data_IF_483485364318
#
_entry.id   IF_483485364318
#
_cell.length_a   1.000
_cell.length_b   1.000
_cell.length_c   1.000
_cell.angle_alpha   90.00
_cell.angle_beta   90.00
_cell.angle_gamma   90.00
#
_symmetry.space_group_name_H-M   'P 1'
#
loop_
_entity.id
_entity.type
_entity.pdbx_description
1 polymer ?
#
# COMPACT_ATOMS: atom_id res chain seq x y z
N UNK A 1 -3.51 24.76 -22.69
CA UNK A 1 -2.71 24.34 -23.58
C UNK A 1 -1.19 25.28 -23.55
N UNK A 2 0.04 24.64 -23.42
CA UNK A 2 1.31 25.62 -22.99
C UNK A 2 1.84 26.06 -24.18
N UNK A 3 2.68 27.25 -23.85
CA UNK A 3 2.98 28.16 -25.09
C UNK A 3 3.86 27.57 -25.33
N UNK A 4 4.77 27.74 -26.36
CA UNK A 4 5.87 27.13 -26.81
C UNK A 4 7.26 28.15 -25.73
N UNK A 5 7.20 28.41 -25.48
CA UNK A 5 8.19 29.31 -24.35
C UNK A 5 8.21 28.42 -23.18
N UNK A 6 6.67 28.41 -22.43
CA UNK A 6 6.51 27.55 -21.66
C UNK A 6 7.12 26.09 -21.79
N UNK A 7 7.29 25.09 -22.89
CA UNK A 7 7.56 24.24 -23.31
C UNK A 7 8.97 23.97 -23.09
N UNK A 8 9.59 25.31 -23.57
CA UNK A 8 11.14 25.42 -24.22
C UNK A 8 11.57 25.33 -22.47
N UNK A 9 10.89 26.58 -21.76
CA UNK A 9 11.41 26.12 -19.95
C UNK A 9 11.38 24.67 -19.47
N UNK A 10 10.42 24.47 -19.87
CA UNK A 10 10.03 22.95 -18.71
C UNK A 10 10.94 22.07 -19.36
N UNK A 11 11.80 22.08 -20.69
CA UNK A 11 12.85 21.10 -21.14
C UNK A 11 13.93 21.55 -20.94
N UNK A 12 14.45 22.35 -20.03
CA UNK A 12 15.29 22.87 -19.66
C UNK A 12 15.75 23.40 -17.91
N UNK A 13 14.54 22.46 -17.33
CA UNK A 13 14.47 22.46 -16.21
C UNK A 13 15.07 21.39 -15.36
N UNK A 14 15.95 21.50 -14.66
CA UNK A 14 16.84 20.30 -13.81
C UNK A 14 15.33 19.16 -13.43
N UNK A 15 15.89 18.40 -13.56
CA UNK A 15 14.67 17.13 -12.78
C UNK A 15 14.64 17.29 -11.38
N UNK A 16 15.79 16.82 -10.77
CA UNK A 16 15.56 17.31 -9.05
C UNK A 16 14.76 18.63 -8.53
N UNK A 17 15.31 19.64 -9.45
CA UNK A 17 14.35 21.51 -9.23
C UNK A 17 13.07 21.09 -9.23
N UNK A 18 12.80 20.09 -10.53
CA UNK A 18 11.23 20.02 -10.71
C UNK A 18 10.25 18.98 -9.89
N UNK A 19 11.28 17.76 -9.34
CA UNK A 19 10.95 17.34 -8.69
C UNK A 19 10.24 18.28 -6.97
N UNK A 20 11.70 18.74 -6.61
CA UNK A 20 11.63 19.85 -5.48
C UNK A 20 10.28 20.52 -5.40
N UNK A 21 10.05 21.38 -6.72
CA UNK A 21 8.70 22.26 -6.91
C UNK A 21 7.50 21.58 -6.65
N UNK A 22 7.41 20.27 -7.31
CA UNK A 22 6.28 19.61 -6.98
C UNK A 22 6.08 18.98 -5.91
N UNK A 23 6.81 18.51 -5.00
CA UNK A 23 6.81 18.37 -3.96
C UNK A 23 6.69 19.51 -2.53
N UNK A 24 6.99 20.48 -3.11
CA UNK A 24 6.98 21.56 -2.18
C UNK A 24 5.06 22.54 -1.98
N UNK A 25 4.55 21.90 -3.00
CA UNK A 25 3.26 22.59 -3.42
C UNK A 25 1.70 21.63 -2.41
N UNK A 26 2.04 22.67 -1.27
CA UNK A 26 1.25 22.22 -0.58
C UNK A 26 -0.31 21.15 -0.73
N UNK A 27 -0.73 21.62 -2.24
CA UNK A 27 -2.15 20.87 -3.06
C UNK A 27 -1.88 19.55 -3.56
N UNK A 28 -0.61 19.18 -3.35
CA UNK A 28 0.50 17.66 -3.69
C UNK A 28 0.58 16.56 -2.04
N UNK A 29 0.92 17.87 -1.47
CA UNK A 29 0.65 16.73 0.48
C UNK A 29 -0.52 17.02 1.03
N UNK A 30 -1.89 17.60 0.36
CA UNK A 30 -3.08 17.28 0.83
C UNK A 30 -2.98 15.93 -0.02
N UNK A 31 -3.13 15.82 -1.42
CA UNK A 31 -3.40 14.80 -1.72
C UNK A 31 -2.68 13.78 -1.77
N UNK A 32 -1.60 13.50 -1.47
CA UNK A 32 -0.66 12.42 -1.57
C UNK A 32 -1.25 11.84 0.43
N UNK A 33 -2.03 12.74 1.22
CA UNK A 33 -2.39 12.53 2.68
C UNK A 33 -3.78 11.99 2.09
N UNK A 34 -4.80 12.46 1.43
CA UNK A 34 -5.47 11.61 1.19
C UNK A 34 -5.44 10.47 0.11
N UNK A 35 -4.54 10.24 -0.48
CA UNK A 35 -4.37 8.95 -0.66
C UNK A 35 -3.61 7.91 -0.01
N UNK A 36 -2.66 8.39 1.30
CA UNK A 36 -2.04 7.22 2.45
C UNK A 36 -3.61 7.16 3.29
N UNK A 37 -4.48 7.97 3.44
CA UNK A 37 -5.51 7.80 4.37
C UNK A 37 -6.75 6.93 4.18
N UNK A 38 -6.22 7.12 2.61
CA UNK A 38 -7.89 6.48 1.64
C UNK A 38 -7.78 5.11 1.86
N UNK A 39 -8.89 3.88 2.25
CA UNK A 39 -8.39 2.67 2.28
C UNK A 39 -7.82 2.00 0.60
N UNK A 40 -8.54 2.83 -0.43
CA UNK A 40 -8.49 2.15 -1.86
C UNK A 40 -6.79 2.51 -2.05
N UNK A 41 -5.96 3.30 -1.50
CA UNK A 41 -4.97 3.64 -2.06
C UNK A 41 -3.80 3.86 -1.14
N UNK A 42 -4.30 2.70 -0.06
CA UNK A 42 -2.91 2.37 0.99
C UNK A 42 -2.31 1.76 -0.04
N UNK A 43 -0.82 2.04 0.28
CA UNK A 43 0.22 0.74 0.25
C UNK A 43 -0.39 -0.58 0.69
N UNK A 44 -0.45 -1.35 -0.81
CA UNK A 44 -0.76 -3.48 -0.09
C UNK A 44 0.78 -3.77 -0.40
N UNK A 45 1.08 -4.66 0.71
CA UNK A 45 2.06 -5.74 -0.03
C UNK A 45 1.30 -7.46 0.36
N UNK A 46 0.50 -7.61 -1.06
CA UNK A 46 -0.07 -8.86 -1.16
C UNK A 46 0.86 -10.38 -0.78
N UNK A 47 1.09 -10.55 0.01
CA UNK A 47 1.81 -11.92 -0.25
C UNK A 47 1.01 -13.12 0.11
N UNK A 48 1.29 -14.58 -0.95
CA UNK A 48 1.10 -15.49 -0.88
C UNK A 48 1.32 -16.63 0.35
N UNK A 49 0.09 -17.78 0.94
CA UNK A 49 0.09 -18.24 2.38
C UNK A 49 1.65 -18.72 2.35
N UNK A 50 2.64 -19.70 1.60
CA UNK A 50 3.73 -19.75 1.68
C UNK A 50 4.78 -18.26 2.01
N UNK A 51 4.77 -16.97 1.43
CA UNK A 51 5.75 -15.93 1.94
C UNK A 51 5.18 -15.36 2.78
N UNK A 52 3.74 -15.31 3.03
CA UNK A 52 3.39 -15.31 4.63
C UNK A 52 3.85 -15.87 5.94
N UNK A 53 4.00 -16.93 5.64
CA UNK A 53 3.91 -18.63 6.53
C UNK A 53 5.34 -18.33 6.57
N UNK A 54 6.40 -17.73 5.87
CA UNK A 54 7.80 -17.74 6.04
C UNK A 54 7.94 -16.71 6.45
N UNK A 55 7.23 -15.50 6.90
CA UNK A 55 7.06 -13.92 6.97
C UNK A 55 6.81 -13.88 8.74
N UNK A 56 5.78 -14.77 8.79
CA UNK A 56 5.54 -14.74 10.78
C UNK A 56 5.89 -15.44 11.12
N UNK A 57 7.12 -16.67 10.69
CA UNK A 57 7.49 -18.14 11.24
C UNK A 57 6.49 -18.92 11.83
N UNK A 58 4.86 -19.18 10.67
CA UNK A 58 3.80 -20.31 11.05
C UNK A 58 3.52 -21.06 10.33
N UNK A 59 3.50 -22.26 10.48
CA UNK A 59 2.89 -23.57 9.02
C UNK A 59 1.63 -22.11 8.08
N UNK A 60 1.69 -22.92 7.04
CA UNK A 60 0.79 -22.57 6.07
C UNK A 60 -0.60 -23.02 6.45
N UNK A 61 -0.76 -23.70 7.44
CA UNK A 61 -1.97 -24.19 7.54
C UNK A 61 -2.71 -23.22 8.31
N UNK A 62 -1.82 -22.85 9.07
CA UNK A 62 -1.65 -21.39 10.27
C UNK A 62 -2.25 -20.51 9.76
N UNK A 63 -1.41 -20.39 8.60
CA UNK A 63 -2.10 -18.48 7.99
C UNK A 63 -2.98 -19.26 7.05
N UNK A 64 -3.40 -19.75 6.50
CA UNK A 64 -4.61 -20.58 5.86
C UNK A 64 -5.74 -19.86 6.66
N UNK A 65 -5.90 -20.56 8.08
CA UNK A 65 -6.95 -20.48 8.91
C UNK A 65 -6.53 -18.75 9.24
N UNK A 66 -5.74 -17.88 9.78
CA UNK A 66 -5.62 -16.77 10.16
C UNK A 66 -6.24 -15.76 8.58
N UNK A 67 -6.25 -16.36 7.62
CA UNK A 67 -6.58 -15.37 6.46
C UNK A 67 -7.54 -16.16 6.33
N UNK A 68 -8.74 -16.87 6.95
CA UNK A 68 -10.17 -17.15 6.61
C UNK A 68 -10.83 -16.30 7.94
N UNK A 69 -10.17 -16.55 8.75
CA UNK A 69 -10.42 -15.22 10.43
C UNK A 69 -10.54 -13.61 10.18
N UNK A 70 -9.58 -13.73 9.23
CA UNK A 70 -9.74 -12.17 8.71
C UNK A 70 -10.33 -11.77 7.66
N UNK A 71 -10.51 -12.65 6.70
CA UNK A 71 -11.58 -12.21 5.32
C UNK A 71 -12.92 -12.12 6.60
N UNK A 72 -13.25 -13.14 7.34
CA UNK A 72 -14.28 -13.36 8.18
C UNK A 72 -15.05 -11.79 8.67
N UNK A 73 -14.14 -11.82 9.39
CA UNK A 73 -13.73 -10.46 10.25
C UNK A 73 -13.70 -9.07 10.33
N UNK A 74 -13.02 -8.72 9.12
CA UNK A 74 -12.32 -7.56 8.24
C UNK A 74 -11.47 -7.00 9.36
N UNK A 75 -10.70 -7.77 9.62
CA UNK A 75 -9.45 -7.12 11.05
C UNK A 75 -8.43 -6.57 9.77
N UNK A 76 -7.89 -7.33 9.13
CA UNK A 76 -7.05 -6.62 7.87
C UNK A 76 -6.93 -6.86 6.21
N UNK A 77 -6.53 -6.47 5.00
CA UNK A 77 -7.05 -6.82 4.43
C UNK A 77 -6.62 -8.08 3.72
N UNK A 78 -7.74 -8.90 2.96
CA UNK A 78 -7.13 -9.94 2.41
C UNK A 78 -7.89 -10.10 1.06
N UNK A 79 -7.72 -10.38 -0.13
CA UNK A 79 -7.90 -10.37 -1.42
C UNK A 79 -7.72 -12.03 -1.84
N UNK A 80 -8.60 -12.49 -2.57
CA UNK A 80 -8.66 -14.07 -3.66
C UNK A 80 -7.98 -13.78 -4.81
N UNK A 81 -7.09 -14.49 -5.11
CA UNK A 81 -6.76 -14.94 -6.47
C UNK A 81 -7.27 -16.16 -7.26
N UNK A 82 -8.38 -16.15 -7.71
CA UNK A 82 -8.70 -17.84 -8.01
C UNK A 82 -9.43 -17.88 -6.94
N UNK A 83 -8.44 -19.30 -6.17
CA UNK A 83 -8.46 -20.10 -4.89
C UNK A 83 -7.55 -19.68 -4.28
N UNK A 84 -6.93 -19.03 -4.48
CA UNK A 84 -5.61 -18.38 -3.28
C UNK A 84 -5.97 -17.42 -2.98
N UNK A 85 -5.31 -17.16 -1.07
CA UNK A 85 -5.53 -16.20 -0.76
C UNK A 85 -4.26 -15.37 -0.75
N UNK A 86 -4.11 -14.33 -0.60
CA UNK A 86 -3.39 -12.91 -0.77
C UNK A 86 -3.59 -12.42 0.51
N UNK A 87 -2.71 -12.18 1.59
CA UNK A 87 -2.90 -11.36 2.55
C UNK A 87 -1.76 -10.11 2.70
N UNK A 88 -2.40 -9.14 2.91
CA UNK A 88 -1.32 -8.04 2.95
C UNK A 88 -0.51 -7.53 4.17
N UNK A 89 0.73 -8.24 4.23
CA UNK A 89 1.39 -7.65 4.91
C UNK A 89 1.11 -6.26 5.91
N UNK A 90 1.38 -5.44 5.05
CA UNK A 90 0.98 -3.58 5.99
C UNK A 90 -0.28 -3.50 6.99
N UNK A 91 -1.25 -4.32 6.48
CA UNK A 91 -2.64 -4.18 7.57
C UNK A 91 -2.04 -4.94 8.33
N UNK A 92 -1.65 -6.60 8.46
CA UNK A 92 -1.89 -6.85 9.01
C UNK A 92 -0.40 -6.70 10.43
N UNK A 93 0.29 -6.25 9.55
CA UNK A 93 1.34 -5.23 10.90
C UNK A 93 0.72 -4.37 12.13
N UNK A 94 -0.47 -3.23 11.31
CA UNK A 94 -1.12 -2.57 11.85
C UNK A 94 -1.96 -3.10 12.75
N UNK A 95 -2.79 -4.54 12.43
CA UNK A 95 -3.75 -4.93 13.10
C UNK A 95 -2.75 -5.92 14.20
N UNK A 96 -1.63 -6.34 14.27
CA UNK A 96 -0.82 -6.66 15.41
C UNK A 96 -0.43 -5.77 16.15
N UNK A 97 -0.17 -4.78 16.16
CA UNK A 97 0.40 -3.26 16.65
C UNK A 97 -0.42 -2.71 17.88
N UNK A 98 -1.94 -2.96 17.08
CA UNK A 98 -3.01 -2.57 17.40
C UNK A 98 -3.61 -3.39 18.80
N UNK A 99 -2.66 -4.59 18.98
CA UNK A 99 -2.93 -5.93 19.98
C UNK A 99 -3.65 -7.04 19.56
N UNK A 100 -3.99 -7.33 18.14
CA UNK A 100 -4.29 -7.97 17.82
C UNK A 100 -4.12 -9.56 17.64
N UNK A 101 -4.94 -10.52 18.14
CA UNK A 101 -4.31 -11.60 18.39
C UNK A 101 -5.26 -13.03 17.54
N UNK A 102 -4.71 -14.15 17.31
CA UNK A 102 -5.59 -14.92 16.42
C UNK A 102 -5.09 -16.26 17.36
#
# INVERSE_FOLDING_TARGET
>A
MATEVQRLIVRNIDIDSLLIAISEREDIVEVMQMFRNDSDYAPKEYLTIKEFSNYIKASESYVRNLAKYAEKNKIFSITKVGREYRLDRLSYEKWVANGGLF
#
